data_IF_569017323388
#
_entry.id   IF_569017323388
#
_cell.length_a   1.000
_cell.length_b   1.000
_cell.length_c   1.000
_cell.angle_alpha   90.00
_cell.angle_beta   90.00
_cell.angle_gamma   90.00
#
_symmetry.space_group_name_H-M   'P 1'
#
loop_
_entity.id
_entity.type
_entity.pdbx_description
1 polymer ?
#
# COMPACT_ATOMS: atom_id res chain seq x y z
N UNK A 1 -10.83 30.26 4.93
CA UNK A 1 -10.60 30.05 5.88
C UNK A 1 -9.41 28.93 5.84
N UNK A 2 -9.29 27.36 5.54
CA UNK A 2 -8.28 26.27 5.46
C UNK A 2 -6.93 26.94 4.13
N UNK A 3 -7.97 27.76 3.71
CA UNK A 3 -7.06 28.44 2.52
C UNK A 3 -6.18 29.53 3.07
N UNK A 4 -6.55 30.30 3.25
CA UNK A 4 -5.69 31.29 4.00
C UNK A 4 -5.41 30.94 5.17
N UNK A 5 -4.66 30.23 5.68
CA UNK A 5 -4.35 29.48 6.92
C UNK A 5 -3.24 28.22 6.56
N UNK A 6 -3.29 28.28 5.17
CA UNK A 6 -2.30 27.48 4.27
C UNK A 6 -0.98 28.58 3.50
N UNK A 7 -2.07 29.50 3.18
CA UNK A 7 -1.35 31.39 2.49
C UNK A 7 -0.52 31.56 3.75
N UNK A 8 -0.96 32.23 5.25
CA UNK A 8 -0.53 32.02 5.94
C UNK A 8 0.86 31.39 6.81
N UNK A 9 0.30 30.09 7.12
CA UNK A 9 2.11 28.89 6.90
C UNK A 9 2.70 29.31 6.03
N UNK A 10 2.63 29.86 4.41
CA UNK A 10 3.53 29.86 3.29
C UNK A 10 3.84 31.36 3.55
N UNK A 11 3.58 32.27 4.36
CA UNK A 11 3.66 33.16 4.27
C UNK A 11 4.33 33.95 5.44
N UNK A 12 4.61 32.92 6.61
CA UNK A 12 5.48 33.50 8.11
C UNK A 12 6.49 32.70 7.01
N UNK A 13 7.04 31.62 6.56
CA UNK A 13 8.22 31.32 6.21
C UNK A 13 9.22 31.74 5.21
N UNK A 14 8.08 32.95 4.34
CA UNK A 14 9.09 34.56 3.71
C UNK A 14 9.43 35.53 4.34
N UNK A 15 8.72 35.60 5.84
CA UNK A 15 9.03 36.65 6.82
C UNK A 15 10.48 36.49 7.23
N UNK A 16 10.90 35.33 7.68
CA UNK A 16 12.32 34.69 8.58
C UNK A 16 13.55 34.75 7.25
N UNK A 17 12.86 34.82 6.15
CA UNK A 17 14.19 34.98 5.15
C UNK A 17 14.24 36.19 4.59
N UNK A 18 15.05 37.39 5.50
CA UNK A 18 15.00 38.56 5.24
C UNK A 18 16.89 39.04 5.38
N UNK A 19 17.52 38.63 4.13
CA UNK A 19 19.07 38.71 4.03
C UNK A 19 19.89 39.98 3.99
N UNK A 20 20.77 39.79 3.91
CA UNK A 20 21.98 39.54 2.91
C UNK A 20 23.66 39.33 2.95
N UNK A 21 23.84 38.57 2.01
CA UNK A 21 24.96 38.35 1.63
C UNK A 21 25.83 36.75 2.20
N UNK A 22 26.15 36.31 0.59
CA UNK A 22 27.16 34.95 0.12
C UNK A 22 27.17 33.70 0.71
N UNK A 23 26.25 33.35 0.01
CA UNK A 23 27.29 31.60 0.07
C UNK A 23 26.78 30.36 0.97
N UNK A 24 26.05 29.58 0.15
CA UNK A 24 25.86 28.06 0.24
C UNK A 24 24.75 27.92 1.85
N UNK A 25 23.34 27.48 1.54
CA UNK A 25 22.59 27.20 2.52
C UNK A 25 21.36 26.56 1.99
N UNK A 26 21.21 24.86 1.47
CA UNK A 26 20.37 24.08 1.22
C UNK A 26 18.93 24.15 1.61
N UNK A 27 18.37 25.04 0.92
CA UNK A 27 16.85 25.15 0.99
C UNK A 27 15.84 23.89 0.92
N UNK A 28 15.47 23.86 2.28
CA UNK A 28 14.53 22.55 2.66
C UNK A 28 13.34 22.51 1.96
N UNK A 29 13.28 21.39 1.02
CA UNK A 29 12.54 20.63 0.22
C UNK A 29 11.43 20.10 0.62
N UNK A 30 9.74 20.75 0.43
CA UNK A 30 8.14 20.21 0.76
C UNK A 30 8.31 18.87 1.12
N UNK A 31 7.84 18.78 2.10
CA UNK A 31 8.25 17.16 2.80
C UNK A 31 7.27 16.15 2.45
N UNK A 32 6.37 16.32 1.66
CA UNK A 32 5.48 15.85 0.64
C UNK A 32 6.18 15.23 -0.40
N UNK A 33 7.23 15.64 -0.70
CA UNK A 33 8.68 15.23 -2.00
C UNK A 33 9.02 13.76 -1.56
N UNK A 34 9.68 13.82 -0.09
CA UNK A 34 9.83 12.70 0.29
C UNK A 34 8.91 11.29 0.28
N UNK A 35 7.71 11.28 0.85
CA UNK A 35 6.57 10.39 0.16
C UNK A 35 6.67 9.72 -1.14
N UNK A 36 6.22 10.89 -1.53
CA UNK A 36 6.11 10.47 -3.11
C UNK A 36 6.86 9.84 -3.79
N UNK A 37 8.74 10.30 -3.76
CA UNK A 37 9.72 9.77 -3.71
C UNK A 37 10.35 8.25 -3.78
N UNK A 38 10.26 7.79 -2.42
CA UNK A 38 9.55 6.79 -1.63
C UNK A 38 8.63 5.79 -2.41
N UNK A 39 7.31 5.83 -2.76
CA UNK A 39 6.30 4.89 -3.71
C UNK A 39 7.27 5.36 -5.39
N UNK A 40 7.56 5.84 -5.58
CA UNK A 40 8.37 6.07 -6.97
C UNK A 40 9.90 5.35 -7.18
N UNK A 41 10.16 5.09 -6.12
CA UNK A 41 11.67 4.08 -5.76
C UNK A 41 11.22 2.91 -5.70
N UNK A 42 10.04 2.52 -4.99
CA UNK A 42 9.35 1.22 -5.15
C UNK A 42 9.27 0.78 -6.32
N UNK A 43 8.56 1.85 -7.20
CA UNK A 43 8.28 1.22 -8.85
C UNK A 43 9.24 1.39 -9.81
N UNK A 44 10.26 1.87 -9.33
CA UNK A 44 11.55 1.37 -10.56
C UNK A 44 12.55 0.83 -9.58
N UNK A 45 11.80 0.01 -8.68
CA UNK A 45 12.55 -1.19 -8.91
C UNK A 45 11.64 -2.38 -8.78
N UNK A 46 10.58 -2.63 -8.98
CA UNK A 46 9.31 -3.33 -9.82
C UNK A 46 8.95 -3.95 -8.46
N UNK A 47 9.06 -3.19 -7.60
CA UNK A 47 8.50 -3.47 -6.23
C UNK A 47 9.00 -4.60 -5.79
N UNK A 48 10.84 -5.08 -6.14
CA UNK A 48 11.20 -6.28 -5.67
C UNK A 48 12.60 -6.15 -5.11
N UNK A 49 12.94 -6.59 -4.04
CA UNK A 49 14.39 -6.52 -3.51
C UNK A 49 15.09 -7.71 -3.15
N UNK A 50 15.88 -8.47 -4.55
CA UNK A 50 16.30 -9.43 -4.11
C UNK A 50 16.99 -9.77 -2.82
N UNK A 51 18.15 -8.68 -2.42
CA UNK A 51 18.84 -9.00 -1.38
C UNK A 51 18.30 -8.64 0.02
N UNK A 52 17.14 -8.24 0.24
CA UNK A 52 16.11 -8.24 1.09
C UNK A 52 14.96 -9.41 0.93
N UNK A 53 15.33 -9.88 -0.25
CA UNK A 53 14.49 -11.80 -0.45
C UNK A 53 15.64 -12.04 0.31
N UNK A 54 17.03 -12.40 -0.10
CA UNK A 54 18.12 -13.38 0.16
C UNK A 54 18.07 -13.46 1.90
N UNK A 55 18.04 -12.28 2.55
CA UNK A 55 18.21 -11.78 4.04
C UNK A 55 17.08 -12.33 4.96
N UNK A 56 15.51 -12.65 4.46
CA UNK A 56 15.32 -13.05 4.80
C UNK A 56 14.46 -14.54 4.65
N UNK A 57 15.28 -14.63 3.36
CA UNK A 57 15.03 -16.47 3.59
C UNK A 57 16.19 -16.84 4.65
N UNK A 58 17.63 -16.69 4.57
CA UNK A 58 18.38 -16.80 5.89
C UNK A 58 18.15 -17.00 7.08
N UNK A 59 17.30 -15.64 7.00
CA UNK A 59 16.75 -15.34 8.82
C UNK A 59 15.40 -16.43 8.78
N UNK A 60 14.88 -16.56 7.99
CA UNK A 60 13.80 -17.42 7.64
C UNK A 60 14.12 -19.08 8.45
N UNK A 61 15.37 -19.33 7.87
CA UNK A 61 15.61 -21.01 7.84
C UNK A 61 16.22 -21.35 8.86
N UNK A 62 16.98 -19.89 9.93
CA UNK A 62 17.32 -20.17 11.24
C UNK A 62 16.38 -20.17 12.43
N UNK A 63 14.86 -19.52 11.93
CA UNK A 63 13.69 -18.98 12.64
C UNK A 63 12.84 -20.64 12.79
N UNK A 64 13.14 -21.38 11.10
CA UNK A 64 12.01 -22.88 11.25
C UNK A 64 13.40 -23.75 11.84
N UNK A 65 14.45 -23.57 11.93
CA UNK A 65 15.05 -24.60 12.71
C UNK A 65 15.20 -24.47 14.32
N UNK A 66 14.70 -23.27 14.49
CA UNK A 66 14.82 -23.54 16.58
C UNK A 66 13.56 -23.59 16.84
N UNK A 67 12.24 -23.46 16.37
CA UNK A 67 11.02 -24.09 16.82
C UNK A 67 10.14 -24.74 15.87
N UNK A 68 9.06 -25.55 16.17
CA UNK A 68 8.31 -26.11 14.69
C UNK A 68 7.15 -25.07 14.89
N UNK A 69 6.82 -24.37 15.29
CA UNK A 69 5.88 -22.63 14.92
C UNK A 69 6.86 -21.38 14.59
N UNK A 70 6.17 -20.57 13.73
CA UNK A 70 7.02 -19.53 13.09
C UNK A 70 7.22 -18.33 14.23
N UNK A 71 6.03 -18.62 15.26
CA UNK A 71 6.15 -17.00 16.10
C UNK A 71 7.04 -18.15 17.51
N UNK A 72 7.33 -18.71 18.06
CA UNK A 72 8.41 -19.00 19.06
C UNK A 72 9.71 -19.34 18.44
N UNK A 73 10.00 -19.88 17.17
CA UNK A 73 11.06 -19.34 16.43
C UNK A 73 11.35 -18.28 16.41
N UNK A 74 11.06 -17.44 15.94
CA UNK A 74 10.89 -15.60 15.73
C UNK A 74 11.51 -15.25 17.24
N UNK A 75 10.83 -15.81 18.33
CA UNK A 75 10.88 -15.36 19.43
C UNK A 75 12.54 -16.14 20.14
N UNK A 76 12.54 -16.87 19.57
CA UNK A 76 13.91 -17.80 19.75
C UNK A 76 14.89 -16.53 19.10
N UNK A 77 14.80 -16.89 18.24
CA UNK A 77 15.86 -15.69 17.02
C UNK A 77 16.03 -14.30 17.64
N UNK A 78 15.36 -13.69 18.07
CA UNK A 78 15.28 -12.37 18.46
C UNK A 78 16.02 -12.33 19.93
N UNK A 79 15.77 -13.20 21.23
CA UNK A 79 16.29 -13.84 22.18
C UNK A 79 17.94 -14.01 21.58
N UNK A 80 18.29 -15.03 21.16
CA UNK A 80 19.36 -15.35 20.96
C UNK A 80 20.59 -14.61 20.03
N UNK A 81 19.95 -13.83 19.02
CA UNK A 81 20.84 -13.41 18.34
C UNK A 81 21.00 -11.85 18.79
N UNK A 82 20.05 -11.31 19.28
CA UNK A 82 19.92 -9.67 19.21
C UNK A 82 19.46 -9.58 21.03
N UNK A 83 19.41 -10.98 21.97
CA UNK A 83 19.21 -10.59 23.38
C UNK A 83 17.97 -9.88 23.78
N UNK A 84 16.87 -9.98 22.55
CA UNK A 84 15.32 -9.36 22.42
C UNK A 84 14.36 -10.14 23.50
N UNK A 85 13.94 -10.27 24.23
CA UNK A 85 12.43 -11.16 24.81
C UNK A 85 11.48 -10.00 24.29
N UNK A 86 10.89 -10.98 23.05
CA UNK A 86 9.74 -10.36 22.80
C UNK A 86 8.38 -10.88 23.60
N UNK A 87 7.59 -9.75 24.06
CA UNK A 87 6.20 -10.11 25.04
C UNK A 87 4.93 -9.22 24.23
N UNK A 88 3.90 -9.48 24.52
CA UNK A 88 2.84 -9.19 24.60
C UNK A 88 2.64 -8.38 26.18
N UNK A 89 2.19 -7.10 25.56
CA UNK A 89 2.17 -5.96 26.94
C UNK A 89 1.01 -5.21 26.33
N UNK A 90 0.16 -4.33 27.75
CA UNK A 90 -0.61 -3.45 27.75
C UNK A 90 0.37 -2.40 27.27
N UNK A 91 0.36 -1.65 25.78
CA UNK A 91 0.99 -0.34 25.52
C UNK A 91 -0.33 0.70 25.21
N UNK A 92 0.16 1.89 25.47
CA UNK A 92 -0.49 3.33 25.50
C UNK A 92 -1.14 3.10 24.04
N UNK A 93 -2.50 4.03 23.97
CA UNK A 93 -3.47 3.69 23.05
C UNK A 93 -2.88 4.30 21.71
N UNK A 94 -2.72 3.69 20.30
CA UNK A 94 -2.22 4.04 19.59
C UNK A 94 -0.37 3.56 18.98
N UNK A 95 0.12 2.86 20.38
CA UNK A 95 1.69 2.20 19.99
C UNK A 95 1.09 0.93 20.09
N UNK A 96 1.81 0.69 18.52
CA UNK A 96 1.95 -0.57 18.27
C UNK A 96 2.97 -1.58 18.85
N UNK A 97 4.04 -1.50 19.19
CA UNK A 97 5.32 -1.69 19.54
C UNK A 97 6.43 -0.68 20.35
N UNK A 98 7.16 -1.63 21.22
CA UNK A 98 7.81 -0.20 21.96
C UNK A 98 9.13 -1.45 22.38
N UNK A 99 10.16 -0.54 22.22
CA UNK A 99 11.77 -0.77 22.83
C UNK A 99 11.88 -0.72 24.38
N UNK A 100 12.23 -1.19 25.44
CA UNK A 100 12.43 -0.49 26.48
C UNK A 100 13.61 -0.16 26.73
N UNK A 101 14.29 0.53 26.95
CA UNK A 101 15.37 1.78 27.84
C UNK A 101 16.48 0.97 27.44
N UNK A 102 16.32 -0.03 27.96
CA UNK A 102 17.33 -1.06 28.60
C UNK A 102 17.95 -2.06 27.15
N UNK A 103 16.79 -2.18 25.79
CA UNK A 103 17.37 -2.26 25.09
C UNK A 103 17.20 -4.38 24.68
N UNK A 104 16.70 -4.95 25.73
CA UNK A 104 16.31 -6.35 25.91
C UNK A 104 15.29 -6.35 25.83
N UNK A 105 14.32 -5.93 25.61
CA UNK A 105 12.91 -6.28 25.51
C UNK A 105 12.16 -5.59 24.45
N UNK A 106 11.50 -6.00 23.55
CA UNK A 106 10.48 -6.05 22.73
C UNK A 106 9.10 -6.13 22.93
N UNK A 107 8.61 -5.09 23.08
CA UNK A 107 7.03 -5.04 23.86
C UNK A 107 6.12 -4.52 22.69
N UNK A 108 5.13 -5.67 22.46
CA UNK A 108 3.83 -5.28 21.05
C UNK A 108 2.46 -5.70 22.03
N UNK A 109 1.96 -4.57 21.34
CA UNK A 109 0.53 -4.36 22.43
C UNK A 109 -0.09 -5.88 21.99
N UNK A 110 -0.86 -6.07 23.44
CA UNK A 110 -1.39 -7.58 23.42
C UNK A 110 -2.59 -7.26 23.04
N UNK A 111 -3.87 -5.80 22.63
CA UNK A 111 -4.66 -5.68 21.80
C UNK A 111 -4.84 -6.45 20.60
N UNK A 112 -3.62 -6.37 19.54
CA UNK A 112 -3.45 -6.74 18.32
C UNK A 112 -3.44 -7.65 17.62
N UNK A 113 -4.27 -7.50 16.71
CA UNK A 113 -4.86 -9.38 15.94
C UNK A 113 -3.31 -9.71 15.94
N UNK A 114 -2.97 -11.33 15.88
CA UNK A 114 -1.87 -11.83 16.19
C UNK A 114 -0.98 -11.41 14.82
N UNK A 115 -1.50 -11.45 13.81
CA UNK A 115 -0.85 -11.04 12.90
C UNK A 115 -0.13 -9.84 12.78
N UNK A 116 -0.94 -8.80 13.12
CA UNK A 116 -0.25 -7.73 13.12
C UNK A 116 1.11 -7.44 14.07
N UNK A 117 0.58 -8.54 15.37
CA UNK A 117 1.53 -8.35 16.55
C UNK A 117 3.05 -9.15 16.08
N UNK A 118 2.51 -10.44 14.98
CA UNK A 118 3.89 -11.04 14.68
C UNK A 118 4.89 -9.71 13.25
N UNK A 119 3.89 -9.18 12.59
CA UNK A 119 4.12 -8.28 11.74
C UNK A 119 5.37 -7.02 12.42
N UNK A 120 4.55 -6.61 13.39
CA UNK A 120 5.44 -5.34 14.22
C UNK A 120 6.57 -6.01 15.03
N UNK A 121 6.47 -7.63 14.99
CA UNK A 121 7.83 -8.36 15.70
C UNK A 121 9.10 -8.69 14.52
N UNK A 122 8.25 -9.09 13.75
CA UNK A 122 9.46 -9.36 12.22
C UNK A 122 9.80 -7.96 11.62
N UNK A 123 8.93 -6.79 11.78
CA UNK A 123 9.44 -5.16 11.39
C UNK A 123 10.69 -5.00 12.01
N UNK A 124 10.20 -5.21 13.22
CA UNK A 124 11.28 -5.23 14.44
C UNK A 124 12.90 -5.54 14.17
N UNK A 125 12.74 -7.07 13.57
CA UNK A 125 14.12 -7.99 13.23
C UNK A 125 14.29 -7.28 12.37
N UNK A 126 13.82 -7.22 10.85
CA UNK A 126 13.76 -6.36 9.80
C UNK A 126 14.77 -5.22 9.78
N UNK A 127 14.79 -4.32 11.04
CA UNK A 127 15.46 -3.34 11.24
C UNK A 127 16.83 -3.24 11.95
N UNK A 128 16.57 -4.51 12.36
CA UNK A 128 17.88 -5.04 13.20
C UNK A 128 18.76 -6.25 12.16
N UNK A 129 18.29 -7.37 11.67
CA UNK A 129 19.24 -8.06 10.76
C UNK A 129 19.31 -7.70 9.07
N UNK A 130 18.72 -6.96 8.71
CA UNK A 130 19.05 -6.47 7.70
C UNK A 130 19.07 -4.97 7.11
N UNK A 131 20.17 -4.32 8.37
CA UNK A 131 20.88 -3.42 8.52
C UNK A 131 21.86 -2.93 7.42
N UNK A 132 22.30 -3.91 6.88
CA UNK A 132 23.34 -3.60 5.52
C UNK A 132 22.67 -3.72 4.24
N UNK A 133 21.93 -4.82 4.05
CA UNK A 133 21.12 -4.83 2.81
C UNK A 133 20.03 -3.36 2.86
N UNK A 134 19.79 -2.79 3.61
CA UNK A 134 18.52 -1.99 3.55
C UNK A 134 19.15 -0.20 3.69
N UNK A 135 20.60 -0.27 4.10
CA UNK A 135 21.69 1.02 4.20
C UNK A 135 22.00 0.55 2.21
N UNK A 136 22.19 -0.89 2.04
CA UNK A 136 23.09 -0.75 0.29
C UNK A 136 21.86 -0.04 -0.34
N UNK A 137 20.66 -0.52 -0.13
CA UNK A 137 19.93 -0.32 -1.21
C UNK A 137 19.27 1.07 -1.21
N UNK A 138 19.47 1.91 -0.02
CA UNK A 138 19.21 3.23 0.18
C UNK A 138 20.40 4.35 0.07
N UNK A 139 21.66 3.43 -0.25
CA UNK A 139 22.44 4.42 -0.74
C UNK A 139 22.60 4.08 -2.40
N UNK A 140 22.09 3.63 -3.14
CA UNK A 140 21.72 3.67 -4.36
C UNK A 140 20.72 4.29 -4.84
N UNK A 141 19.27 4.42 -4.17
CA UNK A 141 18.31 5.00 -4.27
C UNK A 141 18.30 6.48 -5.01
N UNK A 142 19.55 7.22 -4.20
CA UNK A 142 19.29 8.54 -4.87
C UNK A 142 18.67 9.23 -4.48
N UNK A 143 18.26 9.04 -3.09
CA UNK A 143 16.72 9.71 -2.48
C UNK A 143 17.11 11.06 -1.91
N UNK A 144 16.14 12.11 -1.77
CA UNK A 144 16.41 13.23 -1.50
C UNK A 144 16.84 13.39 0.15
N UNK A 145 17.56 14.36 0.49
CA UNK A 145 17.88 14.73 2.15
C UNK A 145 16.74 15.00 3.07
N UNK A 146 16.69 14.87 4.40
CA UNK A 146 15.71 15.16 5.16
C UNK A 146 15.14 13.98 5.79
N UNK A 147 14.00 13.46 5.59
CA UNK A 147 12.91 12.37 5.81
C UNK A 147 13.01 10.95 5.46
N UNK A 148 13.31 11.09 4.00
CA UNK A 148 13.42 10.06 2.70
C UNK A 148 14.15 9.10 3.29
N UNK A 149 15.24 9.30 3.74
CA UNK A 149 15.91 7.62 3.82
C UNK A 149 15.18 6.77 5.38
N UNK A 150 14.78 7.94 6.11
CA UNK A 150 13.80 7.35 7.14
C UNK A 150 12.94 6.29 6.91
N UNK A 151 12.10 7.01 5.74
CA UNK A 151 10.54 6.60 5.45
C UNK A 151 11.28 5.07 4.81
N UNK A 152 12.08 5.48 3.59
CA UNK A 152 12.87 4.20 3.13
C UNK A 152 12.98 2.68 3.74
N UNK A 153 13.93 3.21 4.59
CA UNK A 153 14.53 2.13 5.97
C UNK A 153 13.01 1.48 6.60
N UNK A 154 11.86 2.17 7.10
CA UNK A 154 10.83 1.81 7.44
C UNK A 154 10.52 1.10 6.09
N UNK A 155 9.98 1.43 5.39
CA UNK A 155 9.29 0.47 4.33
C UNK A 155 9.99 -0.82 3.80
N UNK A 156 11.35 -0.88 3.47
CA UNK A 156 12.23 -1.93 3.34
C UNK A 156 12.05 -2.98 4.67
N UNK A 157 12.28 -2.03 6.02
CA UNK A 157 11.77 -3.22 6.74
C UNK A 157 10.78 -4.10 6.74
N UNK A 158 9.64 -3.12 6.47
CA UNK A 158 8.28 -3.81 6.24
C UNK A 158 8.21 -4.99 5.03
N UNK A 159 9.23 -4.32 4.32
CA UNK A 159 9.22 -5.43 2.73
C UNK A 159 10.03 -6.92 3.48
N UNK A 160 10.72 -6.76 4.44
CA UNK A 160 11.90 -8.07 4.82
C UNK A 160 11.19 -8.70 5.86
N UNK A 161 9.55 -7.95 6.86
CA UNK A 161 9.27 -9.09 7.41
C UNK A 161 7.71 -9.50 6.99
N UNK A 162 7.69 -8.68 5.60
CA UNK A 162 6.62 -9.71 4.75
C UNK A 162 7.25 -10.60 4.18
N UNK A 163 8.44 -10.71 3.42
CA UNK A 163 9.28 -11.66 3.10
C UNK A 163 9.38 -12.84 4.08
N UNK A 164 9.64 -12.38 5.31
CA UNK A 164 10.17 -13.52 6.40
C UNK A 164 9.13 -13.96 6.61
N UNK A 165 7.55 -13.34 7.11
CA UNK A 165 6.53 -14.36 7.21
C UNK A 165 6.14 -15.17 5.91
N UNK A 166 5.96 -14.67 4.67
CA UNK A 166 5.45 -15.24 3.77
C UNK A 166 6.61 -15.72 2.00
N UNK A 167 7.70 -16.61 2.95
CA UNK A 167 8.69 -16.81 1.90
C UNK A 167 8.64 -16.79 0.61
N UNK A 168 9.28 -16.59 -0.33
CA UNK A 168 9.09 -16.44 -1.56
C UNK A 168 8.98 -17.26 -2.68
N UNK A 169 9.37 -18.61 -2.49
CA UNK A 169 9.05 -19.71 -3.47
C UNK A 169 7.74 -20.11 -2.81
N UNK A 170 7.61 -20.66 -1.61
CA UNK A 170 6.59 -21.64 -0.72
C UNK A 170 5.12 -20.37 -1.18
N UNK A 171 5.33 -18.54 -1.04
CA UNK A 171 3.93 -18.39 -1.35
C UNK A 171 3.59 -17.89 -2.92
N UNK A 172 5.07 -17.72 -3.24
CA UNK A 172 4.16 -17.82 -5.23
C UNK A 172 3.94 -18.98 -5.72
N UNK A 173 4.42 -19.80 -5.09
CA UNK A 173 3.24 -21.53 -5.32
C UNK A 173 2.20 -21.93 -5.11
N UNK A 174 2.02 -21.55 -3.52
CA UNK A 174 0.66 -21.32 -3.69
C UNK A 174 -0.34 -20.31 -3.92
N UNK A 175 0.59 -19.48 -3.83
CA UNK A 175 -0.21 -18.25 -4.59
C UNK A 175 -1.28 -18.59 -6.37
N UNK A 176 0.20 -19.59 -6.80
CA UNK A 176 -0.50 -19.78 -8.75
C UNK A 176 -1.64 -21.32 -7.90
N UNK A 177 -1.29 -22.22 -6.75
CA UNK A 177 -1.75 -23.51 -6.70
C UNK A 177 -3.36 -22.97 -6.27
N UNK A 178 -3.55 -21.94 -5.12
CA UNK A 178 -4.71 -21.66 -4.83
C UNK A 178 -5.45 -20.55 -5.54
N UNK A 179 -5.03 -19.96 -6.90
CA UNK A 179 -5.23 -19.14 -8.27
C UNK A 179 -5.46 -17.91 -7.07
N UNK A 180 -4.35 -17.13 -6.90
CA UNK A 180 -4.48 -16.09 -6.18
C UNK A 180 -5.84 -15.93 -5.26
N UNK A 181 -6.65 -16.99 -4.57
CA UNK A 181 -7.14 -16.79 -3.43
C UNK A 181 -6.69 -16.09 -2.15
N UNK A 182 -6.59 -14.61 -1.81
CA UNK A 182 -6.00 -13.68 -0.62
C UNK A 182 -6.64 -14.63 0.31
N UNK A 183 -7.82 -15.00 0.54
CA UNK A 183 -8.35 -15.31 1.95
C UNK A 183 -7.79 -16.95 2.40
N UNK A 184 -7.37 -17.86 1.37
CA UNK A 184 -6.80 -19.01 1.91
C UNK A 184 -5.50 -18.68 2.17
N UNK A 185 -4.48 -17.49 1.05
CA UNK A 185 -3.16 -17.25 1.51
C UNK A 185 -2.83 -16.78 2.86
N UNK A 186 -4.29 -16.06 3.25
CA UNK A 186 -4.19 -15.32 4.24
C UNK A 186 -4.00 -16.32 5.70
N UNK A 187 -5.00 -17.17 5.07
CA UNK A 187 -4.68 -18.26 6.21
C UNK A 187 -3.53 -19.51 6.73
N UNK A 188 -3.41 -19.54 5.58
CA UNK A 188 -2.22 -20.30 5.14
C UNK A 188 -0.47 -20.11 5.61
N UNK A 189 -0.50 -18.93 5.83
CA UNK A 189 0.67 -17.70 6.38
C UNK A 189 0.51 -16.99 7.38
N UNK A 190 -0.71 -17.39 8.26
CA UNK A 190 -1.40 -16.01 9.12
C UNK A 190 -0.88 -14.86 8.91
N UNK A 191 -1.47 -14.38 8.07
CA UNK A 191 -1.48 -12.88 7.08
C UNK A 191 -2.89 -12.84 7.32
N UNK A 192 -2.84 -11.16 7.42
CA UNK A 192 -4.15 -10.49 7.04
C UNK A 192 -4.13 -10.12 5.69
N UNK A 193 -5.28 -10.09 5.20
CA UNK A 193 -5.90 -9.66 3.67
C UNK A 193 -4.51 -8.26 3.33
N UNK A 194 -4.37 -7.05 4.21
CA UNK A 194 -3.75 -6.22 3.52
C UNK A 194 -2.21 -6.74 3.07
N UNK A 195 -1.75 -7.27 3.80
CA UNK A 195 -0.62 -8.05 3.92
C UNK A 195 -0.29 -9.25 2.23
N UNK A 196 -1.09 -10.08 3.02
CA UNK A 196 -1.04 -11.21 1.81
C UNK A 196 -1.09 -10.11 0.19
N UNK A 197 -2.21 -9.49 0.18
CA UNK A 197 -2.11 -8.61 -1.36
C UNK A 197 -0.83 -7.78 -1.00
N UNK A 198 -0.56 -7.05 -0.14
CA UNK A 198 1.03 -6.28 -0.61
C UNK A 198 1.89 -7.37 -1.01
N UNK A 199 2.28 -8.63 -0.34
CA UNK A 199 3.11 -9.85 -1.06
C UNK A 199 3.01 -10.30 -2.17
N UNK A 200 1.48 -10.16 -2.43
CA UNK A 200 1.04 -10.25 -4.37
C UNK A 200 2.29 -9.35 -5.20
N UNK A 201 2.21 -8.15 -4.30
CA UNK A 201 2.68 -7.02 -5.73
C UNK A 201 4.23 -7.26 -5.56
N UNK A 202 5.56 -8.10 -4.71
CA UNK A 202 6.44 -8.32 -4.81
C UNK A 202 6.84 -9.48 -5.78
N UNK A 203 6.22 -10.65 -6.11
CA UNK A 203 6.36 -11.02 -7.06
C UNK A 203 6.95 -11.21 -7.93
N UNK A 204 8.33 -10.73 -8.12
CA UNK A 204 8.61 -9.99 -9.58
C UNK A 204 10.31 -10.72 -9.53
N UNK A 205 10.73 -12.23 -8.64
CA UNK A 205 11.88 -12.48 -8.86
C UNK A 205 12.35 -13.06 -10.51
N UNK A 206 13.44 -12.54 -11.06
CA UNK A 206 13.17 -13.41 -12.45
C UNK A 206 13.67 -15.04 -12.69
N UNK A 207 12.74 -15.45 -13.35
CA UNK A 207 12.44 -17.38 -13.54
C UNK A 207 11.44 -17.38 -12.46
N UNK A 208 10.94 -16.62 -11.93
CA UNK A 208 9.97 -17.19 -10.96
C UNK A 208 8.50 -15.94 -10.35
N UNK A 209 8.32 -15.48 -11.33
CA UNK A 209 7.54 -13.61 -11.57
C UNK A 209 5.79 -14.67 -10.99
N UNK A 210 5.87 -13.93 -10.24
CA UNK A 210 3.73 -14.51 -10.14
C UNK A 210 3.20 -13.06 -11.42
N UNK A 211 1.65 -12.77 -10.97
CA UNK A 211 1.23 -11.98 -12.39
C UNK A 211 1.49 -10.32 -11.40
N UNK A 212 1.68 -9.56 -12.37
CA UNK A 212 2.19 -8.12 -11.75
C UNK A 212 0.55 -7.29 -11.88
N UNK A 213 0.83 -7.48 -10.88
CA UNK A 213 -0.32 -6.77 -9.32
C UNK A 213 0.17 -4.97 -9.45
N UNK A 214 -1.35 -4.71 -9.60
CA UNK A 214 -1.46 -3.08 -9.08
C UNK A 214 -2.56 -3.31 -7.33
N UNK A 215 -2.19 -2.38 -6.50
CA UNK A 215 -2.58 -2.39 -5.37
C UNK A 215 -2.91 -0.88 -4.87
N UNK A 216 -4.01 -0.65 -4.38
CA UNK A 216 -4.25 0.83 -3.67
C UNK A 216 -4.97 0.41 -2.50
N UNK A 217 -4.49 1.40 -1.56
CA UNK A 217 -5.43 1.33 -0.40
C UNK A 217 -6.24 3.13 -0.16
N UNK A 218 -7.32 2.77 0.07
CA UNK A 218 -7.85 3.96 0.20
C UNK A 218 -8.60 4.09 1.27
N UNK A 219 -8.95 5.17 2.15
CA UNK A 219 -10.31 5.52 3.23
C UNK A 219 -11.59 6.07 2.49
N UNK A 220 -12.23 6.04 3.11
CA UNK A 220 -13.37 6.65 3.50
C UNK A 220 -13.89 7.93 2.49
N UNK A 221 -12.61 8.71 2.67
CA UNK A 221 -12.95 10.30 2.19
C UNK A 221 -11.97 10.14 0.53
N UNK A 222 -11.62 8.98 0.27
CA UNK A 222 -10.68 8.84 -0.70
C UNK A 222 -9.10 9.04 -0.92
N UNK A 223 -8.62 9.73 0.26
CA UNK A 223 -7.37 9.68 0.22
C UNK A 223 -6.90 8.12 0.14
N UNK A 224 -5.67 8.32 -1.24
CA UNK A 224 -4.78 7.21 -1.18
C UNK A 224 -3.77 7.04 -0.20
N UNK A 225 -3.05 5.85 0.48
CA UNK A 225 -2.54 5.95 1.27
C UNK A 225 -1.16 4.94 0.82
N UNK A 226 -1.81 3.80 0.02
CA UNK A 226 -1.09 2.99 -0.56
C UNK A 226 -0.82 3.36 -2.03
N UNK A 227 -0.14 2.82 -2.78
CA UNK A 227 -0.67 2.70 -4.26
C UNK A 227 0.92 1.81 -4.79
N UNK A 228 0.63 1.14 -5.91
CA UNK A 228 1.46 -0.18 -6.69
C UNK A 228 0.91 -0.35 -7.68
N UNK A 229 1.34 0.34 -8.97
CA UNK A 229 0.66 0.22 -10.52
C UNK A 229 1.21 -1.28 -11.60
N UNK A 230 2.04 -2.03 -11.10
CA UNK A 230 2.95 -2.92 -11.50
C UNK A 230 1.97 -3.42 -12.82
N UNK A 231 0.70 -3.74 -12.95
CA UNK A 231 -0.17 -4.57 -13.76
C UNK A 231 -0.43 -2.62 -14.93
N UNK A 232 0.15 -2.31 -14.85
CA UNK A 232 -0.23 -0.55 -15.69
C UNK A 232 -0.79 -0.51 -15.36
N UNK A 233 -2.21 -0.07 -14.61
CA UNK A 233 -3.37 0.47 -14.44
C UNK A 233 -2.18 2.02 -13.68
N UNK A 234 -2.96 3.19 -14.30
CA UNK A 234 -3.11 4.80 -13.75
C UNK A 234 -3.69 4.53 -12.53
N UNK A 235 -2.76 4.90 -11.52
CA UNK A 235 -2.98 5.45 -10.26
C UNK A 235 -2.76 7.03 -9.72
N UNK A 236 -3.72 7.69 -9.83
CA UNK A 236 -3.75 9.12 -9.09
C UNK A 236 -2.66 9.55 -7.85
N UNK A 237 -1.67 10.19 -8.09
CA UNK A 237 -1.04 10.65 -7.50
C UNK A 237 -1.19 11.61 -6.07
N UNK A 238 -2.13 12.96 -6.69
CA UNK A 238 -2.63 14.37 -5.52
C UNK A 238 -4.01 14.47 -5.98
N UNK A 239 -5.23 13.18 -5.93
CA UNK A 239 -6.04 13.30 -5.64
C UNK A 239 -6.74 11.72 -4.90
N UNK A 240 -8.22 11.79 -4.53
CA UNK A 240 -9.06 10.41 -4.68
C UNK A 240 -8.65 9.82 -6.26
N UNK A 241 -8.93 8.68 -6.42
CA UNK A 241 -9.38 8.28 -7.36
C UNK A 241 -10.53 7.96 -8.15
N UNK A 242 -10.94 7.77 -9.06
CA UNK A 242 -12.14 8.00 -9.71
C UNK A 242 -13.32 7.30 -9.08
N UNK A 243 -14.18 8.01 -8.70
CA UNK A 243 -15.39 7.26 -7.70
C UNK A 243 -16.42 5.90 -8.20
N UNK A 244 -15.67 5.86 -9.46
CA UNK A 244 -16.32 4.49 -9.83
C UNK A 244 -15.51 3.32 -9.87
N UNK A 245 -14.33 3.37 -9.35
CA UNK A 245 -13.63 2.61 -8.66
C UNK A 245 -13.91 1.84 -7.99
N UNK A 246 -14.38 0.21 -8.05
CA UNK A 246 -14.85 -1.12 -7.05
C UNK A 246 -14.13 -0.80 -5.48
N UNK A 247 -13.32 0.13 -5.19
CA UNK A 247 -12.44 0.09 -4.01
C UNK A 247 -13.41 0.96 -3.13
N UNK A 248 -14.09 1.95 -3.79
CA UNK A 248 -15.33 2.82 -3.14
C UNK A 248 -16.64 1.75 -2.88
N UNK A 249 -17.31 1.41 -4.27
CA UNK A 249 -18.16 0.14 -3.58
C UNK A 249 -17.78 -0.25 -2.45
N UNK A 250 -16.73 -0.69 -2.49
CA UNK A 250 -16.13 -2.02 -1.05
C UNK A 250 -16.92 -1.58 0.32
N UNK A 251 -16.95 -0.37 0.46
CA UNK A 251 -17.42 0.67 2.05
C UNK A 251 -19.05 0.40 2.05
N UNK A 252 -19.36 0.04 0.59
CA UNK A 252 -20.97 -0.06 0.83
C UNK A 252 -21.03 -1.40 1.49
N UNK A 253 -20.42 -2.42 0.98
CA UNK A 253 -20.17 -3.82 1.15
C UNK A 253 -19.15 -4.70 1.99
N UNK A 254 -19.12 -3.99 3.56
CA UNK A 254 -18.02 -4.43 4.45
C UNK A 254 -17.46 -5.84 4.29
N UNK A 255 -16.66 -5.69 4.53
CA UNK A 255 -15.95 -7.73 4.93
C UNK A 255 -16.13 -8.38 3.43
N UNK A 256 -17.11 -8.04 2.14
CA UNK A 256 -17.47 -8.44 1.16
C UNK A 256 -16.47 -8.24 -0.04
N UNK A 257 -16.09 -8.91 -0.82
CA UNK A 257 -15.01 -9.10 -2.26
C UNK A 257 -15.82 -8.11 -3.35
N UNK A 258 -15.77 -7.42 -3.76
CA UNK A 258 -16.28 -6.65 -4.78
C UNK A 258 -15.59 -7.04 -6.25
N UNK A 259 -16.14 -7.30 -6.94
CA UNK A 259 -15.07 -7.89 -8.26
C UNK A 259 -15.66 -6.76 -9.35
N UNK A 260 -14.77 -6.34 -10.27
CA UNK A 260 -14.97 -5.03 -11.09
C UNK A 260 -14.26 -5.33 -12.31
N UNK A 261 -14.84 -5.74 -13.58
CA UNK A 261 -13.76 -5.32 -14.71
C UNK A 261 -13.92 -3.66 -15.18
N UNK A 262 -12.63 -2.86 -14.92
CA UNK A 262 -12.43 -2.07 -14.65
C UNK A 262 -11.72 -1.04 -16.33
N UNK A 263 -12.23 -0.35 -17.54
CA UNK A 263 -11.45 0.21 -18.56
C UNK A 263 -11.14 1.51 -18.84
N UNK A 264 -9.50 1.78 -18.53
CA UNK A 264 -9.49 2.95 -18.64
C UNK A 264 -9.50 3.68 -20.37
N UNK A 265 -9.23 5.48 -19.91
CA UNK A 265 -9.86 6.10 -20.93
C UNK A 265 -8.96 5.71 -22.31
N UNK A 266 -8.13 4.89 -22.23
CA UNK A 266 -6.91 4.86 -23.45
C UNK A 266 -7.40 3.02 -24.13
N UNK A 267 -8.72 2.44 -23.01
CA UNK A 267 -8.88 1.01 -23.59
C UNK A 267 -8.44 0.05 -23.09
N UNK A 268 -7.21 -0.24 -22.22
CA UNK A 268 -7.02 -1.24 -21.12
C UNK A 268 -7.81 -1.79 -20.29
N UNK A 269 -7.79 -2.95 -20.53
CA UNK A 269 -9.24 -3.72 -19.34
C UNK A 269 -8.31 -4.29 -18.22
N UNK A 270 -8.80 -4.15 -17.21
CA UNK A 270 -8.19 -4.91 -15.42
C UNK A 270 -8.97 -5.57 -14.63
N UNK A 271 -8.72 -6.71 -14.34
CA UNK A 271 -9.46 -7.17 -13.46
C UNK A 271 -9.19 -7.01 -12.10
N UNK A 272 -10.22 -6.42 -10.97
CA UNK A 272 -9.93 -5.61 -10.04
C UNK A 272 -10.88 -6.47 -9.04
N UNK A 273 -10.60 -6.45 -7.85
CA UNK A 273 -10.73 -6.54 -6.31
C UNK A 273 -10.88 -5.92 -5.57
N UNK A 274 -11.84 -5.20 -4.75
CA UNK A 274 -11.67 -4.76 -3.65
C UNK A 274 -12.68 -5.16 -2.46
N UNK A 275 -11.80 -4.88 -1.12
CA UNK A 275 -12.75 -5.47 -0.08
C UNK A 275 -12.08 -4.40 1.58
N UNK A 276 -13.45 -4.32 2.10
CA UNK A 276 -12.71 -3.08 3.28
C UNK A 276 -12.06 -4.14 3.96
N UNK A 277 -11.46 -3.21 4.75
CA UNK A 277 -10.76 -3.44 6.63
C UNK A 277 -10.48 -2.43 7.35
N UNK A 278 -10.56 -2.90 8.54
CA UNK A 278 -10.95 -2.45 9.59
C UNK A 278 -9.46 -2.02 10.65
N UNK A 279 -9.03 -1.53 11.43
CA UNK A 279 -7.91 -0.96 12.12
C UNK A 279 -8.68 -0.19 13.22
N UNK A 280 -8.14 -0.18 14.13
CA UNK A 280 -8.49 0.22 15.75
C UNK A 280 -8.60 -0.10 16.71
N UNK A 281 -8.61 0.51 17.87
CA UNK A 281 -8.56 0.13 19.34
C UNK A 281 -9.98 -1.13 19.48
N UNK A 282 -9.62 -1.97 20.25
CA UNK A 282 -10.86 -3.21 20.08
C UNK A 282 -11.59 -3.21 21.34
N UNK A 283 -12.09 -1.86 21.81
CA UNK A 283 -12.85 -1.61 22.81
C UNK A 283 -14.41 -0.75 22.31
N UNK A 284 -15.61 -1.14 22.79
CA UNK A 284 -16.59 -0.67 22.59
C UNK A 284 -16.71 0.91 22.29
N UNK A 285 -17.12 1.54 21.23
CA UNK A 285 -17.22 2.90 20.61
C UNK A 285 -15.84 3.51 20.75
N UNK A 286 -14.42 3.00 20.48
CA UNK A 286 -13.22 3.16 19.82
C UNK A 286 -13.82 3.48 18.31
N UNK A 287 -13.35 4.68 17.99
CA UNK A 287 -12.58 5.38 16.86
C UNK A 287 -12.11 3.73 15.74
N UNK A 288 -13.10 3.25 15.13
CA UNK A 288 -12.82 2.63 14.04
C UNK A 288 -11.89 3.34 12.62
N UNK A 289 -10.60 3.16 11.73
CA UNK A 289 -10.24 3.51 10.49
C UNK A 289 -10.42 2.33 9.68
N UNK A 290 -11.27 3.07 8.72
CA UNK A 290 -11.69 2.00 7.71
C UNK A 290 -10.89 1.90 6.76
N UNK A 291 -10.89 1.25 5.74
CA UNK A 291 -9.89 1.20 4.60
C UNK A 291 -10.57 0.01 3.71
N UNK A 292 -9.89 0.62 2.36
CA UNK A 292 -10.85 -0.39 1.18
C UNK A 292 -8.99 -0.43 0.68
N UNK A 293 -9.01 -2.05 0.38
CA UNK A 293 -7.59 -2.42 -0.27
C UNK A 293 -8.19 -3.31 -1.93
N UNK A 294 -7.86 -2.21 -2.77
CA UNK A 294 -8.01 -2.78 -4.40
C UNK A 294 -6.75 -3.09 -4.62
N UNK A 295 -6.82 -4.65 -5.47
CA UNK A 295 -5.93 -5.17 -5.83
C UNK A 295 -6.69 -5.31 -7.25
N UNK A 296 -5.63 -5.75 -8.50
CA UNK A 296 -5.79 -6.43 -9.36
C UNK A 296 -5.14 -6.51 -11.01
N UNK A 297 -4.92 -6.92 -11.92
CA UNK A 297 -4.23 -7.42 -12.74
C UNK A 297 -4.48 -7.24 -14.26
N UNK A 298 -4.08 -6.87 -14.89
CA UNK A 298 -4.13 -6.78 -16.69
C UNK A 298 -5.04 -7.75 -17.02
N UNK A 299 -6.40 -7.87 -17.50
CA UNK A 299 -7.27 -8.52 -18.12
C UNK A 299 -7.14 -10.00 -18.34
N UNK A 300 -5.82 -10.16 -19.36
CA UNK A 300 -5.00 -11.36 -19.13
C UNK A 300 -4.78 -12.60 -18.31
N UNK A 301 -4.49 -11.80 -17.52
CA UNK A 301 -3.90 -12.92 -15.96
C UNK A 301 -5.73 -12.91 -15.26
N UNK A 302 -6.47 -12.28 -15.96
CA UNK A 302 -7.83 -12.76 -14.82
C UNK A 302 -8.55 -14.20 -14.46
N UNK A 303 -8.45 -15.06 -15.41
CA UNK A 303 -8.22 -16.37 -15.19
C UNK A 303 -7.56 -17.41 -14.53
N UNK A 304 -6.33 -16.46 -14.21
CA UNK A 304 -5.47 -17.02 -12.89
C UNK A 304 -6.23 -16.91 -11.56
N UNK A 305 -6.85 -15.78 -11.41
CA UNK A 305 -7.37 -15.67 -10.10
C UNK A 305 -8.35 -16.12 -9.84
N UNK A 306 -8.96 -16.74 -8.87
CA UNK A 306 -9.98 -17.88 -8.41
C UNK A 306 -11.08 -16.93 -8.21
N UNK A 307 -11.35 -15.55 -8.34
CA UNK A 307 -12.21 -14.60 -8.41
C UNK A 307 -13.18 -13.91 -9.53
N UNK A 308 -12.34 -15.16 -10.45
CA UNK A 308 -13.02 -14.85 -12.23
C UNK A 308 -13.85 -16.21 -11.92
N UNK A 309 -14.11 -16.49 -11.19
CA UNK A 309 -15.11 -17.70 -11.10
C UNK A 309 -16.09 -17.57 -11.34
N UNK A 310 -17.49 -17.88 -12.57
CA UNK A 310 -18.94 -17.71 -12.50
C UNK A 310 -19.04 -16.08 -12.89
N UNK A 311 -17.70 -15.22 -13.10
CA UNK A 311 -17.79 -14.29 -13.87
C UNK A 311 -17.84 -14.46 -15.74
N UNK A 312 -18.32 -13.75 -16.10
CA UNK A 312 -18.26 -13.76 -18.05
C UNK A 312 -17.23 -12.13 -18.60
N UNK A 313 -16.16 -12.74 -18.45
CA UNK A 313 -15.05 -11.99 -18.46
C UNK A 313 -15.42 -11.63 -19.99
N UNK A 314 -16.18 -12.46 -20.75
CA UNK A 314 -16.07 -11.64 -21.91
C UNK A 314 -17.55 -11.02 -22.28
N UNK A 315 -18.73 -10.63 -21.62
CA UNK A 315 -19.75 -9.94 -21.97
C UNK A 315 -19.36 -8.44 -21.30
N UNK A 316 -19.36 -7.97 -22.55
CA UNK A 316 -18.98 -5.81 -22.51
C UNK A 316 -19.69 -5.36 -21.24
N UNK A 317 -20.83 -6.09 -21.05
CA UNK A 317 -21.79 -5.28 -20.44
C UNK A 317 -21.64 -5.53 -18.82
N UNK A 318 -20.44 -5.80 -18.24
CA UNK A 318 -19.88 -5.93 -17.21
C UNK A 318 -18.33 -5.11 -17.18
N UNK A 319 -18.16 -4.40 -18.18
CA UNK A 319 -16.78 -3.76 -18.08
C UNK A 319 -17.94 -2.21 -17.94
N UNK A 320 -16.94 -1.91 -16.27
CA UNK A 320 -17.15 -0.62 -16.31
C UNK A 320 -16.17 0.86 -16.62
N UNK A 321 -16.53 1.56 -17.32
CA UNK A 321 -15.58 2.36 -18.06
C UNK A 321 -15.19 3.78 -16.82
N UNK A 322 -14.06 3.62 -16.52
CA UNK A 322 -13.64 4.35 -15.28
C UNK A 322 -12.22 4.97 -15.99
N UNK A 323 -11.48 6.33 -15.10
CA UNK A 323 -10.63 7.06 -15.24
C UNK A 323 -9.97 7.43 -13.95
N UNK A 324 -8.75 7.80 -14.23
CA UNK A 324 -7.39 8.35 -13.44
C UNK A 324 -8.46 9.76 -12.38
N UNK A 325 -8.73 10.47 -12.74
CA UNK A 325 -9.65 11.54 -11.94
C UNK A 325 -10.58 12.56 -12.96
N UNK A 326 -10.88 12.80 -12.40
CA UNK A 326 -12.31 14.11 -12.81
C UNK A 326 -11.71 15.07 -14.02
N UNK A 327 -10.69 15.58 -13.38
CA UNK A 327 -10.01 16.85 -14.03
C UNK A 327 -9.41 16.71 -15.26
N UNK A 328 -8.92 14.95 -15.20
CA UNK A 328 -8.23 14.78 -16.40
C UNK A 328 -8.55 13.62 -17.51
N UNK A 329 -10.00 12.80 -16.61
CA UNK A 329 -10.89 12.07 -17.49
C UNK A 329 -11.28 12.62 -18.48
N UNK A 330 -10.88 11.95 -20.03
CA UNK A 330 -11.35 12.74 -21.50
C UNK A 330 -13.22 12.20 -21.55
N UNK A 331 -13.94 11.10 -20.84
CA UNK A 331 -15.01 10.87 -20.70
C UNK A 331 -16.18 11.71 -20.40
N UNK A 332 -16.50 12.17 -21.76
CA UNK A 332 -17.93 13.21 -21.62
C UNK A 332 -18.90 12.61 -20.78
N UNK A 333 -19.69 11.61 -21.11
CA UNK A 333 -21.10 10.60 -20.83
C UNK A 333 -20.62 10.22 -19.80
N UNK A 334 -20.18 10.96 -18.18
CA UNK A 334 -19.94 10.00 -17.09
C UNK A 334 -21.09 10.86 -16.06
N UNK A 335 -22.07 10.43 -15.90
CA UNK A 335 -23.05 11.04 -14.89
C UNK A 335 -22.39 10.80 -12.88
N UNK A 336 -21.34 10.31 -13.12
CA UNK A 336 -20.70 10.01 -11.86
C UNK A 336 -19.47 11.52 -12.04
N UNK A 337 -19.24 12.57 -12.70
CA UNK A 337 -18.63 13.26 -13.09
C UNK A 337 -18.57 14.44 -11.89
N UNK A 338 -17.69 14.63 -11.41
CA UNK A 338 -17.56 15.66 -10.20
C UNK A 338 -16.86 16.90 -10.88
N UNK A 339 -16.00 16.76 -11.69
CA UNK A 339 -15.77 18.39 -11.83
C UNK A 339 -15.12 18.29 -13.43
N UNK A 340 -14.75 19.28 -14.05
CA UNK A 340 -14.66 19.53 -15.42
C UNK A 340 -13.44 18.76 -16.19
N UNK A 341 -12.95 18.09 -17.04
CA UNK A 341 -11.73 17.88 -17.74
C UNK A 341 -11.12 19.48 -18.00
N UNK A 342 -10.12 19.50 -17.36
CA UNK A 342 -8.94 20.88 -17.04
C UNK A 342 -8.58 21.24 -19.06
N UNK A 343 -8.71 20.27 -19.97
CA UNK A 343 -8.76 20.83 -21.69
C UNK A 343 -9.68 20.67 -21.71
N UNK A 344 -10.97 21.09 -21.40
CA UNK A 344 -12.13 21.32 -22.03
C UNK A 344 -12.73 22.49 -21.32
N UNK A 345 -13.79 22.85 -22.20
CA UNK A 345 -14.20 24.32 -21.94
C UNK A 345 -15.71 23.94 -21.62
N UNK A 346 -16.03 24.64 -20.19
CA UNK A 346 -17.79 23.93 -20.04
C UNK A 346 -18.45 25.24 -20.96
N UNK A 347 -19.91 24.33 -21.39
CA UNK A 347 -20.94 25.37 -22.12
C UNK A 347 -22.19 24.99 -21.59
N UNK A 348 -22.59 25.84 -21.35
CA UNK A 348 -24.19 25.43 -20.76
C UNK A 348 -25.10 25.49 -21.95
N UNK A 349 -26.28 24.64 -22.31
CA UNK A 349 -27.10 24.57 -22.97
C UNK A 349 -28.06 24.75 -21.94
N UNK A 350 -29.17 25.86 -22.79
CA UNK A 350 -30.31 26.37 -21.73
C UNK A 350 -31.55 24.91 -22.21
N UNK A 351 -31.30 24.51 -22.99
CA UNK A 351 -32.47 23.61 -23.92
C UNK A 351 -32.20 22.83 -23.29
N UNK A 352 -30.86 22.15 -23.08
CA UNK A 352 -31.07 20.66 -22.70
C UNK A 352 -30.23 20.77 -21.57
N UNK A 353 -30.63 19.98 -19.92
CA UNK A 353 -29.85 20.29 -18.83
C UNK A 353 -29.60 18.37 -18.79
N UNK A 354 -28.14 17.93 -18.37
CA UNK A 354 -27.85 17.20 -18.24
C UNK A 354 -28.28 16.11 -16.64
N UNK A 355 -28.42 15.32 -16.41
CA UNK A 355 -28.98 15.00 -15.14
C UNK A 355 -27.59 15.52 -14.05
N UNK A 356 -26.35 15.51 -14.50
CA UNK A 356 -25.22 15.28 -14.10
C UNK A 356 -24.19 16.89 -14.97
N UNK A 357 -24.20 18.36 -14.02
CA UNK A 357 -23.80 19.14 -14.74
C UNK A 357 -23.01 19.23 -15.76
N UNK A 358 -21.94 18.56 -15.31
CA UNK A 358 -20.69 17.92 -16.45
C UNK A 358 -20.47 17.04 -17.11
N UNK A 359 -21.72 16.47 -17.69
CA UNK A 359 -22.10 15.32 -18.66
C UNK A 359 -22.05 16.28 -20.13
N UNK A 360 -22.10 15.66 -21.27
CA UNK A 360 -22.20 16.45 -22.73
C UNK A 360 -21.65 18.00 -22.77
N UNK A 361 -20.44 18.13 -22.26
CA UNK A 361 -20.14 19.21 -22.31
C UNK A 361 -19.46 19.54 -23.94
#
# INVERSE_FOLDING_TARGET
>A
HLYDRYRAVASHRQAETGTPAGGDAEDGAPFHLATDRISDFIQENTNYFPTLEDAAERVRADIDNASDTFEAGLKTYLLNVFGLDWRLASLPSGIARKLEPAGNKLLVSDIMPPESAIFAAAHQLGLLAAVREIDGIIAEASLPEGDAPDLARNALAAYFAAALIMPYDPFCRMARDYRYDIERLARRFGASFEQVCHRLTTLQRPGLQGIPMHLVRTDIAGNISKRFSLSGIQIPRHSGACPRWNVYAAFLQPDRINIQISEMPSGEQYFCIARTITKGDYRHNAPRRHFAIGIGCAMIHAREMIYADGFDLTNSTHIVPIGVGCRICPRLECGQRAHPPANHRFRLDEMMRPESLYTMM
#
